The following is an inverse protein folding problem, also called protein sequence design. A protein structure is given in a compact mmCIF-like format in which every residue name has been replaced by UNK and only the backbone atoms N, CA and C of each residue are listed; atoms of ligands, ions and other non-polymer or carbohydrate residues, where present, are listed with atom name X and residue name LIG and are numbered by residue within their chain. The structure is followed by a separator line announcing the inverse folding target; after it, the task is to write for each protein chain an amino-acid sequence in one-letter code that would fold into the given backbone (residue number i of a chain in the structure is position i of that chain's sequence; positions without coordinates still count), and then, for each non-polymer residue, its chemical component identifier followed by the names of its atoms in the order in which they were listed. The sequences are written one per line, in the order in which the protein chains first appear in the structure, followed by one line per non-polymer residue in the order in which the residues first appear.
data_IF_647102411898
#
_entry.id   IF_647102411898
#
_cell.length_a   1.000
_cell.length_b   1.000
_cell.length_c   1.000
_cell.angle_alpha   90.00
_cell.angle_beta   90.00
_cell.angle_gamma   90.00
#
_symmetry.space_group_name_H-M   'P 1'
#
loop_
_entity.id
_entity.type
_entity.pdbx_description
1 polymer ?
#
# COMPACT_ATOMS: atom_id res chain seq x y z
N UNK A 1 -28.39 -7.86 -36.54
CA UNK A 1 -27.94 -7.11 -38.03
C UNK A 1 -27.24 -6.07 -37.12
N UNK A 2 -25.59 -5.87 -38.21
CA UNK A 2 -24.18 -5.62 -37.54
C UNK A 2 -25.14 -3.90 -37.51
N UNK A 3 -25.87 -3.14 -38.37
CA UNK A 3 -25.97 -1.73 -37.64
C UNK A 3 -27.06 -1.62 -36.46
N UNK A 4 -27.91 -2.31 -35.86
CA UNK A 4 -28.40 -2.75 -34.73
C UNK A 4 -27.01 -2.88 -33.46
N UNK A 5 -26.14 -3.40 -33.64
CA UNK A 5 -25.15 -3.66 -33.06
C UNK A 5 -24.74 -2.21 -32.67
N UNK A 6 -24.35 -1.67 -33.94
CA UNK A 6 -23.46 -0.39 -34.13
C UNK A 6 -24.62 0.59 -33.32
N UNK A 7 -25.75 0.93 -33.82
CA UNK A 7 -26.65 1.87 -32.62
C UNK A 7 -26.25 1.25 -31.39
N UNK A 8 -26.58 0.52 -30.95
CA UNK A 8 -26.59 0.14 -29.72
C UNK A 8 -25.40 0.11 -28.60
N UNK A 9 -24.73 0.11 -29.27
CA UNK A 9 -22.92 -0.28 -28.90
C UNK A 9 -22.84 1.28 -28.36
N UNK A 10 -22.91 2.24 -29.67
CA UNK A 10 -22.22 3.54 -29.10
C UNK A 10 -23.12 4.20 -28.34
N UNK A 11 -24.66 3.70 -28.44
CA UNK A 11 -25.73 4.66 -27.25
C UNK A 11 -24.69 3.76 -25.92
N UNK A 12 -24.87 2.58 -25.55
CA UNK A 12 -24.01 2.00 -24.23
C UNK A 12 -23.11 2.39 -23.81
N UNK A 13 -22.47 2.76 -24.79
CA UNK A 13 -20.59 3.47 -24.30
C UNK A 13 -20.91 4.88 -24.08
N UNK A 14 -21.71 5.56 -24.21
CA UNK A 14 -22.19 6.95 -24.17
C UNK A 14 -23.01 6.82 -22.46
N UNK A 15 -24.00 5.73 -22.47
CA UNK A 15 -23.85 5.63 -20.64
C UNK A 15 -22.71 5.24 -20.07
N UNK A 16 -22.09 4.17 -20.84
CA UNK A 16 -21.06 3.85 -19.58
C UNK A 16 -20.27 4.99 -19.41
N UNK A 17 -19.92 6.38 -20.34
CA UNK A 17 -18.92 7.21 -19.94
C UNK A 17 -19.57 8.21 -18.90
N UNK A 18 -21.44 8.27 -19.11
CA UNK A 18 -21.59 9.02 -17.88
C UNK A 18 -21.76 8.43 -16.73
N UNK A 19 -22.21 7.37 -16.44
CA UNK A 19 -22.00 6.49 -15.09
C UNK A 19 -20.72 6.65 -14.92
N UNK A 20 -19.81 6.48 -15.38
CA UNK A 20 -17.93 6.66 -14.65
C UNK A 20 -18.20 8.24 -14.72
N UNK A 21 -18.31 9.21 -15.32
CA UNK A 21 -18.11 10.42 -14.35
C UNK A 21 -18.67 10.75 -13.64
N UNK A 22 -20.38 10.06 -13.49
CA UNK A 22 -21.13 10.33 -12.30
C UNK A 22 -20.38 9.59 -10.81
N UNK A 23 -20.05 8.23 -11.22
CA UNK A 23 -19.26 7.91 -9.70
C UNK A 23 -18.06 8.72 -9.46
N UNK A 24 -17.49 9.42 -10.26
CA UNK A 24 -16.16 10.04 -10.12
C UNK A 24 -16.30 11.57 -9.37
N UNK A 25 -17.62 11.95 -9.62
CA UNK A 25 -17.89 13.28 -9.29
C UNK A 25 -18.20 13.11 -7.81
N UNK A 26 -18.64 11.99 -7.26
CA UNK A 26 -18.72 11.90 -5.49
C UNK A 26 -17.22 11.53 -4.91
N UNK A 27 -16.46 11.26 -5.66
CA UNK A 27 -15.24 11.01 -4.80
C UNK A 27 -14.16 12.50 -4.16
N UNK A 28 -14.20 12.76 -2.98
CA UNK A 28 -13.64 14.32 -2.61
C UNK A 28 -12.45 14.47 -2.80
N UNK A 29 -11.65 13.48 -3.03
CA UNK A 29 -10.14 13.58 -3.40
C UNK A 29 -9.73 13.16 -4.89
N UNK A 30 -10.55 13.31 -6.29
CA UNK A 30 -10.09 13.15 -6.84
C UNK A 30 -9.76 14.62 -8.01
N UNK A 31 -8.88 15.04 -8.96
CA UNK A 31 -8.73 16.22 -9.70
C UNK A 31 -9.95 16.22 -10.29
N UNK A 32 -10.60 17.12 -10.68
CA UNK A 32 -11.51 17.85 -11.31
C UNK A 32 -11.23 17.15 -12.70
N UNK A 33 -10.10 17.28 -13.47
CA UNK A 33 -9.34 17.10 -14.65
C UNK A 33 -9.39 15.75 -15.17
N UNK A 34 -9.94 14.89 -13.90
CA UNK A 34 -9.75 13.36 -14.05
C UNK A 34 -10.97 12.93 -14.58
N UNK A 35 -11.82 13.80 -14.37
CA UNK A 35 -13.07 13.16 -14.63
C UNK A 35 -13.31 13.03 -16.14
N UNK A 36 -13.11 14.14 -16.80
CA UNK A 36 -13.80 13.84 -18.64
C UNK A 36 -12.47 12.93 -19.08
N UNK A 37 -11.39 12.82 -18.55
CA UNK A 37 -10.74 12.15 -19.15
C UNK A 37 -10.74 10.57 -19.36
N UNK A 38 -11.38 10.19 -17.79
CA UNK A 38 -12.01 9.04 -17.56
C UNK A 38 -12.95 8.44 -18.25
N UNK A 39 -13.72 9.34 -18.47
CA UNK A 39 -15.14 9.29 -19.63
C UNK A 39 -14.83 9.19 -20.76
N UNK A 40 -14.03 9.52 -21.29
CA UNK A 40 -13.33 9.67 -23.08
C UNK A 40 -12.87 8.66 -23.31
N UNK A 41 -11.74 7.81 -22.48
CA UNK A 41 -11.36 6.63 -22.60
C UNK A 41 -12.18 5.59 -22.28
N UNK A 42 -13.17 5.54 -21.53
CA UNK A 42 -14.66 4.65 -20.98
C UNK A 42 -15.18 4.93 -22.78
N UNK A 43 -15.62 5.84 -23.25
CA UNK A 43 -16.53 6.11 -24.02
C UNK A 43 -15.60 5.53 -25.48
N UNK A 44 -14.56 5.92 -25.66
CA UNK A 44 -13.41 5.02 -26.96
C UNK A 44 -13.15 3.89 -26.69
N UNK A 45 -13.00 3.39 -25.94
CA UNK A 45 -12.98 2.28 -25.57
C UNK A 45 -14.32 1.05 -26.07
N UNK A 46 -15.00 1.45 -25.59
CA UNK A 46 -16.43 0.98 -25.96
C UNK A 46 -17.10 1.08 -26.86
N UNK A 47 -16.53 2.19 -27.98
CA UNK A 47 -16.59 2.40 -29.31
C UNK A 47 -15.93 1.51 -30.38
N UNK A 48 -14.90 1.45 -29.61
CA UNK A 48 -13.98 0.80 -30.64
C UNK A 48 -14.54 -0.69 -30.30
N UNK A 49 -14.69 -1.50 -29.08
CA UNK A 49 -14.98 -2.74 -29.06
C UNK A 49 -16.75 -3.11 -29.77
N UNK A 50 -17.11 -1.67 -30.01
CA UNK A 50 -18.32 -1.84 -30.72
C UNK A 50 -18.29 -2.01 -32.26
N UNK A 51 -17.50 -1.22 -32.68
CA UNK A 51 -16.79 -1.38 -34.15
C UNK A 51 -16.25 -2.47 -34.77
N UNK A 52 -16.06 -3.18 -34.19
CA UNK A 52 -14.72 -4.66 -34.04
C UNK A 52 -16.05 -5.69 -34.00
N UNK A 53 -17.23 -5.89 -33.47
CA UNK A 53 -17.81 -6.79 -33.23
C UNK A 53 -18.84 -6.53 -34.43
N UNK A 54 -19.25 -4.73 -35.17
CA UNK A 54 -19.97 -4.92 -35.67
C UNK A 54 -19.36 -5.43 -37.34
N UNK A 55 -18.46 -5.12 -37.37
CA UNK A 55 -17.85 -5.57 -38.66
C UNK A 55 -17.76 -7.11 -38.77
N UNK A 56 -17.06 -7.77 -37.60
CA UNK A 56 -17.75 -8.95 -37.96
C UNK A 56 -19.17 -9.45 -38.35
N UNK A 57 -19.88 -8.71 -37.93
CA UNK A 57 -21.55 -9.23 -38.28
C UNK A 57 -21.77 -8.79 -39.90
N UNK A 58 -20.77 -7.90 -40.15
CA UNK A 58 -21.02 -7.87 -41.87
C UNK A 58 -20.38 -8.81 -42.46
N UNK A 59 -19.46 -9.57 -41.88
CA UNK A 59 -18.85 -11.03 -42.76
C UNK A 59 -17.18 -10.18 -42.68
N UNK A 60 -16.79 -8.83 -41.97
CA UNK A 60 -15.57 -8.85 -42.70
C UNK A 60 -14.50 -9.50 -41.14
N UNK A 61 -13.29 -9.17 -42.30
CA UNK A 61 -12.55 -10.62 -41.07
C UNK A 61 -11.46 -9.58 -39.81
N UNK A 62 -12.12 -9.46 -38.96
CA UNK A 62 -11.97 -8.85 -37.86
C UNK A 62 -10.59 -9.56 -36.63
N UNK A 63 -10.03 -10.67 -37.22
CA UNK A 63 -9.13 -11.29 -36.41
C UNK A 63 -7.62 -10.65 -36.26
N UNK A 64 -7.20 -9.51 -37.63
CA UNK A 64 -6.13 -8.98 -37.73
C UNK A 64 -5.96 -7.53 -36.59
N UNK A 65 -7.30 -6.94 -36.54
CA UNK A 65 -7.62 -6.13 -35.62
C UNK A 65 -7.54 -6.56 -34.31
N UNK A 66 -8.15 -7.71 -33.83
CA UNK A 66 -8.27 -8.03 -32.83
C UNK A 66 -6.63 -8.46 -32.09
N UNK A 67 -6.10 -8.51 -33.09
CA UNK A 67 -4.76 -9.11 -32.84
C UNK A 67 -3.71 -7.71 -32.38
N UNK A 68 -4.11 -6.50 -33.39
CA UNK A 68 -3.25 -5.49 -33.21
C UNK A 68 -4.40 -4.54 -31.37
N UNK A 69 -5.02 -5.14 -31.25
CA UNK A 69 -5.46 -4.82 -30.08
C UNK A 69 -5.34 -5.07 -28.61
N UNK A 70 -5.35 -6.65 -28.79
CA UNK A 70 -4.76 -7.07 -27.90
C UNK A 70 -2.80 -6.73 -27.70
N UNK A 71 -2.20 -6.75 -28.62
CA UNK A 71 -0.82 -6.62 -28.61
C UNK A 71 -0.89 -5.01 -28.07
N UNK A 72 -1.64 -4.02 -28.28
CA UNK A 72 -2.04 -2.66 -27.83
C UNK A 72 -2.14 -2.68 -26.31
N UNK A 73 -3.11 -3.31 -26.01
CA UNK A 73 -3.46 -3.62 -24.53
C UNK A 73 -2.79 -4.42 -23.89
N UNK A 74 -2.03 -5.45 -24.23
CA UNK A 74 -0.69 -6.10 -23.57
C UNK A 74 0.35 -5.02 -23.19
N UNK A 75 0.52 -3.95 -24.02
CA UNK A 75 1.56 -2.87 -23.74
C UNK A 75 1.40 -1.78 -23.06
N UNK A 76 0.11 -1.15 -22.64
CA UNK A 76 -0.58 -0.72 -21.98
C UNK A 76 -0.69 -1.59 -20.61
N UNK A 77 -0.82 -2.59 -20.55
CA UNK A 77 -1.19 -3.71 -18.75
C UNK A 77 0.38 -3.35 -18.66
N UNK A 78 1.44 -3.87 -19.16
CA UNK A 78 3.09 -3.67 -19.21
C UNK A 78 3.11 -2.28 -18.67
N UNK A 79 2.73 -1.31 -19.35
CA UNK A 79 3.05 -0.21 -18.98
C UNK A 79 2.63 0.49 -17.36
N UNK A 80 1.32 -0.19 -17.06
CA UNK A 80 0.64 0.08 -15.92
C UNK A 80 1.07 -0.95 -14.76
N UNK A 81 2.08 -1.79 -15.26
CA UNK A 81 2.39 -3.04 -14.34
C UNK A 81 2.45 -2.58 -12.72
N UNK A 82 3.73 -1.55 -12.73
CA UNK A 82 3.31 -1.09 -11.31
C UNK A 82 2.47 -0.24 -10.65
N UNK A 83 1.71 0.38 -11.70
CA UNK A 83 0.46 0.70 -10.53
C UNK A 83 -0.37 0.10 -10.48
N UNK A 84 -0.60 -1.30 -10.65
CA UNK A 84 -1.16 -2.22 -10.26
C UNK A 84 -0.83 -3.14 -9.58
N UNK A 85 0.19 -3.57 -9.44
CA UNK A 85 1.16 -3.69 -8.63
C UNK A 85 0.69 -3.43 -7.36
N UNK A 86 0.72 -1.74 -7.04
CA UNK A 86 0.68 -0.90 -5.69
C UNK A 86 -0.73 -1.15 -5.56
N UNK A 87 -1.54 -1.11 -6.36
CA UNK A 87 -3.03 -1.61 -5.95
C UNK A 87 -3.30 -2.53 -4.85
N UNK A 88 -2.74 -3.80 -6.27
CA UNK A 88 -3.03 -5.11 -5.34
C UNK A 88 -2.58 -5.46 -3.92
N UNK A 89 -0.80 -4.76 -3.67
CA UNK A 89 -0.52 -4.79 -2.51
C UNK A 89 -1.21 -3.81 -1.63
N UNK A 90 -1.59 -2.76 -1.54
CA UNK A 90 -2.69 -2.29 -1.24
C UNK A 90 -3.72 -3.00 -0.45
N UNK A 91 -4.22 -3.31 -1.72
CA UNK A 91 -5.52 -4.28 -0.97
C UNK A 91 -5.04 -5.31 -0.12
N UNK A 92 -4.18 -6.23 -0.27
CA UNK A 92 -3.24 -7.20 0.98
C UNK A 92 -2.92 -6.59 1.75
N UNK A 93 -2.64 -5.63 1.83
CA UNK A 93 -2.28 -4.87 3.31
C UNK A 93 -3.63 -4.79 3.99
N UNK A 94 -4.68 -4.22 3.52
CA UNK A 94 -5.67 -4.08 4.06
C UNK A 94 -6.65 -5.19 4.57
N UNK A 95 -6.23 -6.32 3.78
CA UNK A 95 -7.14 -7.51 4.23
C UNK A 95 -6.43 -8.62 5.20
N UNK A 96 -5.44 -8.49 4.90
CA UNK A 96 -4.35 -9.27 6.07
C UNK A 96 -3.84 -8.63 7.03
N UNK A 97 -3.99 -7.17 7.30
CA UNK A 97 -3.41 -6.59 8.11
C UNK A 97 -1.89 -7.01 9.10
N UNK A 98 -0.44 -6.96 8.38
CA UNK A 98 0.03 -6.83 8.96
C UNK A 98 0.30 -5.69 10.05
N UNK A 99 -0.01 -4.60 9.90
CA UNK A 99 0.14 -3.82 10.67
C UNK A 99 -1.07 -2.65 10.34
N UNK A 100 -1.69 -1.85 11.48
CA UNK A 100 -2.67 -0.73 11.45
C UNK A 100 -2.23 0.67 11.14
N UNK A 101 -3.30 1.54 11.35
CA UNK A 101 -2.88 2.78 11.15
C UNK A 101 -2.36 3.21 12.78
N UNK A 102 -1.69 3.77 12.67
CA UNK A 102 -1.06 4.68 14.24
C UNK A 102 -0.34 3.35 14.37
N UNK A 103 0.19 2.21 13.91
CA UNK A 103 1.39 0.83 14.40
C UNK A 103 2.54 1.53 14.40
N UNK A 104 3.61 1.69 15.21
CA UNK A 104 5.04 2.15 15.08
C UNK A 104 5.69 1.07 14.30
N UNK A 105 6.11 1.01 12.80
CA UNK A 105 6.41 -0.15 12.06
C UNK A 105 8.26 0.32 11.62
N UNK A 106 8.58 -0.46 10.88
CA UNK A 106 9.92 -0.71 9.77
C UNK A 106 9.32 -1.33 8.81
N UNK A 107 9.78 -0.82 7.54
CA UNK A 107 9.46 -1.53 6.38
C UNK A 107 9.67 -0.28 5.03
N UNK A 108 10.59 -1.52 4.29
CA UNK A 108 10.97 -0.30 2.78
C UNK A 108 12.05 0.83 3.29
N UNK A 109 12.96 -0.04 4.26
CA UNK A 109 13.70 1.25 4.81
C UNK A 109 13.87 2.66 5.47
N UNK A 110 12.14 2.14 5.88
CA UNK A 110 11.68 3.45 7.18
C UNK A 110 11.48 2.82 7.74
N UNK A 111 11.34 3.76 9.52
CA UNK A 111 10.80 3.69 10.21
C UNK A 111 10.14 4.41 11.25
N UNK A 112 8.68 4.46 11.59
CA UNK A 112 7.83 5.32 11.28
C UNK A 112 6.00 5.09 11.88
N UNK A 113 5.63 5.84 12.41
CA UNK A 113 3.73 6.16 12.54
C UNK A 113 3.20 5.27 11.32
N UNK A 114 2.35 4.57 11.18
CA UNK A 114 1.74 4.40 9.80
C UNK A 114 0.30 5.73 10.06
N UNK A 115 0.42 6.75 9.20
CA UNK A 115 -0.62 7.76 8.89
C UNK A 115 -1.66 7.28 8.29
N UNK A 116 -1.49 6.77 6.91
CA UNK A 116 -2.58 6.45 6.48
C UNK A 116 -1.75 5.26 5.49
N UNK A 117 -3.09 4.42 5.63
CA UNK A 117 -3.13 2.79 3.90
C UNK A 117 -3.85 3.58 2.66
N UNK A 118 -2.94 3.98 1.71
CA UNK A 118 -3.45 4.92 0.88
C UNK A 118 -3.74 3.57 -0.48
N UNK A 119 -4.66 3.85 -1.58
CA UNK A 119 -4.95 2.95 -2.80
C UNK A 119 -3.53 2.27 -3.33
N UNK A 120 -2.31 3.50 -3.21
CA UNK A 120 -1.02 3.37 -3.88
C UNK A 120 0.02 3.19 -3.33
N UNK A 121 -0.03 3.91 -1.68
CA UNK A 121 1.03 4.36 -0.96
C UNK A 121 0.49 4.14 0.24
N UNK A 122 1.29 3.94 1.43
CA UNK A 122 1.08 3.90 2.37
C UNK A 122 1.99 5.26 3.25
N UNK A 123 1.30 6.42 3.78
CA UNK A 123 2.31 7.33 4.66
C UNK A 123 2.30 7.13 6.11
N UNK A 124 3.50 7.47 5.59
CA UNK A 124 4.35 7.29 7.16
C UNK A 124 5.19 8.31 7.79
N UNK A 125 4.75 8.60 9.13
CA UNK A 125 5.72 9.88 9.73
C UNK A 125 7.00 9.13 10.48
N UNK A 126 8.27 9.69 10.66
CA UNK A 126 9.10 9.49 11.35
C UNK A 126 9.19 10.05 12.69
N UNK A 127 10.14 9.05 13.67
CA UNK A 127 10.16 10.15 14.61
C UNK A 127 10.49 11.59 14.66
N UNK A 128 11.39 11.72 13.83
CA UNK A 128 11.95 13.37 13.66
C UNK A 128 10.16 14.22 12.58
N UNK A 129 9.55 13.80 12.70
CA UNK A 129 8.08 14.25 11.65
C UNK A 129 8.84 14.50 10.60
N UNK A 130 9.44 13.65 9.79
CA UNK A 130 9.75 13.74 8.67
C UNK A 130 8.47 12.88 7.56
N UNK A 131 7.64 13.21 6.76
CA UNK A 131 6.42 12.50 6.00
C UNK A 131 7.36 11.39 4.54
N UNK A 132 6.88 10.13 4.91
CA UNK A 132 7.04 9.33 4.16
C UNK A 132 6.29 8.74 3.19
N UNK A 133 6.19 8.78 2.03
CA UNK A 133 4.89 8.18 0.83
C UNK A 133 5.45 7.18 -0.08
N UNK A 134 5.26 6.36 1.02
CA UNK A 134 6.29 4.32 0.58
C UNK A 134 5.11 3.75 -0.36
N UNK A 135 5.55 3.95 -1.80
CA UNK A 135 4.20 2.22 -2.55
C UNK A 135 4.06 1.10 -2.05
N UNK A 136 2.89 0.78 -1.88
CA UNK A 136 2.53 -0.22 -1.41
C UNK A 136 2.87 -1.18 -1.67
N UNK A 137 3.23 -1.37 -3.29
CA UNK A 137 4.02 -2.82 -3.65
C UNK A 137 5.99 -2.84 -3.06
N UNK A 138 6.32 -2.04 -2.33
CA UNK A 138 7.57 -2.49 -1.87
C UNK A 138 7.53 -2.46 -0.20
N UNK A 139 6.08 -1.87 0.63
CA UNK A 139 6.77 -2.27 1.97
C UNK A 139 5.86 -3.75 1.70
N UNK A 140 4.95 -4.02 1.21
CA UNK A 140 4.67 -5.55 0.84
C UNK A 140 6.02 -6.86 -0.03
N UNK A 141 6.16 -5.99 -0.45
CA UNK A 141 7.62 -6.89 -1.10
C UNK A 141 8.93 -6.96 0.46
N UNK A 142 9.03 -5.91 1.21
CA UNK A 142 10.15 -6.04 1.64
C UNK A 142 9.41 -6.70 3.20
N UNK A 143 10.57 -6.87 4.19
CA UNK A 143 10.34 -7.43 5.48
C UNK A 143 9.62 -6.02 6.25
N UNK A 144 8.44 -6.81 7.09
CA UNK A 144 7.84 -5.31 7.65
C UNK A 144 7.75 -6.34 9.22
N UNK A 145 8.57 -4.87 10.06
CA UNK A 145 8.72 -5.29 11.38
C UNK A 145 7.48 -4.42 12.37
N UNK A 146 6.70 -5.24 13.21
CA UNK A 146 5.52 -4.09 13.57
C UNK A 146 5.54 -3.91 14.97
N UNK A 147 6.38 -3.25 15.59
CA UNK A 147 7.06 -2.65 16.97
C UNK A 147 5.55 -2.64 17.61
N UNK A 148 4.32 -2.37 17.40
CA UNK A 148 3.36 -1.78 18.10
C UNK A 148 2.36 -2.74 18.48
N UNK A 149 2.14 -4.37 17.58
CA UNK A 149 1.64 -5.05 17.66
C UNK A 149 1.41 -6.18 19.15
N UNK A 150 2.99 -6.57 19.70
CA UNK A 150 2.94 -6.98 20.98
C UNK A 150 3.46 -5.90 22.24
N UNK A 151 2.32 -6.34 23.32
CA UNK A 151 2.19 -5.49 24.50
C UNK A 151 3.59 -5.27 25.04
N UNK A 152 4.67 -6.41 24.86
CA UNK A 152 5.81 -6.42 25.63
C UNK A 152 6.40 -6.82 24.44
N UNK A 153 7.80 -6.11 24.47
CA UNK A 153 8.97 -6.42 23.82
C UNK A 153 10.19 -6.69 24.69
N UNK A 154 11.02 -6.99 24.17
CA UNK A 154 12.14 -6.84 24.76
C UNK A 154 13.30 -5.70 24.97
N UNK A 155 14.05 -4.91 25.72
CA UNK A 155 14.55 -4.16 26.24
C UNK A 155 16.03 -4.52 26.59
N UNK A 156 17.25 -4.27 25.63
CA UNK A 156 18.47 -4.69 26.08
C UNK A 156 18.96 -3.52 26.53
N UNK A 157 19.61 -3.26 27.54
CA UNK A 157 20.39 -1.72 27.95
C UNK A 157 21.74 -2.09 27.96
N UNK A 158 22.76 -1.76 27.39
CA UNK A 158 23.97 -1.80 27.57
C UNK A 158 24.44 -0.75 28.49
N UNK A 159 25.04 -0.97 29.90
CA UNK A 159 25.54 0.13 30.73
C UNK A 159 26.98 0.04 30.63
N UNK A 160 27.94 1.11 30.40
CA UNK A 160 29.16 0.71 30.98
C UNK A 160 29.64 1.04 32.03
N UNK A 161 30.47 0.80 32.42
CA UNK A 161 31.34 0.97 33.67
C UNK A 161 32.56 1.10 33.82
N UNK A 162 33.01 2.13 34.61
CA UNK A 162 34.67 1.79 34.90
C UNK A 162 35.27 1.05 35.44
N UNK A 163 36.27 0.71 34.46
CA UNK A 163 37.23 -0.59 35.19
C UNK A 163 37.61 -0.63 36.71
N UNK A 164 37.41 0.28 37.27
CA UNK A 164 37.81 0.26 38.41
C UNK A 164 36.82 0.16 39.14
N UNK A 165 35.60 -0.09 39.28
CA UNK A 165 34.17 -0.02 39.77
C UNK A 165 34.07 -1.40 40.40
N UNK A 166 33.61 -1.47 41.83
CA UNK A 166 33.20 -3.00 42.17
C UNK A 166 31.92 -3.58 41.94
N UNK A 167 31.87 -4.49 41.13
CA UNK A 167 31.11 -5.31 40.73
C UNK A 167 29.60 -5.63 41.16
N UNK A 168 30.17 -5.80 42.68
CA UNK A 168 29.02 -5.97 43.36
C UNK A 168 28.19 -5.28 43.77
N UNK A 169 29.28 -3.53 44.01
CA UNK A 169 28.60 -2.33 44.13
C UNK A 169 27.24 -2.10 42.66
N UNK A 170 27.97 -2.21 41.78
CA UNK A 170 27.67 -1.92 40.45
C UNK A 170 25.89 -2.80 40.45
N UNK A 171 26.69 -4.43 40.91
CA UNK A 171 25.34 -5.43 40.76
C UNK A 171 24.22 -4.65 41.44
N UNK A 172 24.43 -4.43 42.53
CA UNK A 172 23.27 -3.73 43.33
C UNK A 172 22.39 -2.46 43.33
N UNK A 173 23.08 -1.37 42.62
CA UNK A 173 22.63 -0.45 42.76
C UNK A 173 21.77 -0.35 41.23
N UNK A 174 22.24 -1.55 40.32
CA UNK A 174 21.10 -1.69 38.88
C UNK A 174 20.14 -2.91 39.42
N UNK A 175 20.05 -3.55 40.62
CA UNK A 175 19.53 -4.52 41.23
C UNK A 175 17.82 -3.55 41.68
N UNK A 176 18.51 -2.69 42.62
CA UNK A 176 17.80 -1.33 43.33
C UNK A 176 17.22 -0.53 41.89
N UNK A 177 17.13 -0.76 40.88
CA UNK A 177 16.72 0.29 40.20
C UNK A 177 15.32 -0.38 39.42
N UNK A 178 15.55 -1.85 39.35
CA UNK A 178 14.39 -2.76 39.24
C UNK A 178 13.14 -2.79 39.98
N UNK A 179 13.78 -2.47 41.51
CA UNK A 179 12.48 -2.43 42.50
C UNK A 179 11.54 -0.68 42.45
N UNK A 180 11.99 -0.20 41.60
CA UNK A 180 11.62 1.17 41.05
C UNK A 180 10.21 1.03 40.89
N UNK A 181 9.01 1.23 41.66
CA UNK A 181 7.86 1.15 41.43
C UNK A 181 6.95 1.84 39.69
N UNK A 182 7.80 2.54 38.93
CA UNK A 182 7.60 3.05 37.47
C UNK A 182 7.95 1.90 36.69
N UNK A 183 9.32 1.28 37.49
CA UNK A 183 9.97 -0.10 36.33
C UNK A 183 8.90 -1.13 36.42
N UNK A 184 8.37 -1.29 37.70
CA UNK A 184 7.42 -2.35 37.89
C UNK A 184 5.98 -2.58 37.03
N UNK A 185 5.75 -1.01 37.30
CA UNK A 185 4.54 -1.10 36.09
C UNK A 185 4.47 -1.09 34.50
N UNK A 186 6.25 -0.72 34.09
CA UNK A 186 5.90 -0.65 32.83
C UNK A 186 6.73 -2.40 32.32
N UNK A 187 7.35 -3.14 33.05
CA UNK A 187 8.11 -4.21 32.40
C UNK A 187 8.14 -5.51 33.62
N UNK A 188 7.37 -6.19 33.05
CA UNK A 188 6.73 -7.54 33.76
C UNK A 188 8.04 -8.76 34.32
N UNK A 189 8.75 -8.19 33.96
CA UNK A 189 10.42 -9.46 33.93
C UNK A 189 11.35 -8.64 33.72
N UNK A 190 12.94 -8.38 34.95
CA UNK A 190 14.18 -7.89 34.57
C UNK A 190 15.12 -8.74 34.80
N UNK A 191 16.00 -9.49 33.70
CA UNK A 191 16.93 -9.89 34.01
C UNK A 191 18.10 -9.54 33.82
N UNK A 192 19.22 -9.61 34.90
CA UNK A 192 20.70 -8.90 34.64
C UNK A 192 21.29 -10.54 33.94
N UNK A 193 22.06 -10.03 32.67
CA UNK A 193 23.39 -10.92 32.40
C UNK A 193 24.67 -10.31 32.53
N UNK A 194 25.37 -10.59 33.67
CA UNK A 194 26.96 -10.05 33.04
C UNK A 194 27.78 -11.33 32.25
N UNK A 195 28.29 -10.61 31.53
CA UNK A 195 29.20 -11.40 30.85
C UNK A 195 30.55 -11.60 32.17
N UNK A 196 30.38 -12.96 32.40
CA UNK A 196 31.61 -13.34 33.40
C UNK A 196 33.14 -13.44 32.56
N UNK A 197 34.07 -12.81 32.32
CA UNK A 197 35.28 -13.30 32.00
C UNK A 197 36.52 -13.56 32.62
#
# INVERSE_FOLDING_TARGET
SGIGTLIIGIWLSGKAERAVKHMLVGVPRISPMLIPISGSVTRYAGITITLVVSLGQFGIQTTSIIAVLGAAGLAIGLALQGTLSNVAAGVMLLLLRPFEVEDWISAAGVSGTVREIGLFSTHIDTFDNVFHSVPNSTIWSSEITNHSRHRKRRLDLDIGVSYNADFDVVEKALLSLCDDERIHEAVSYTHLTLPRH
#
